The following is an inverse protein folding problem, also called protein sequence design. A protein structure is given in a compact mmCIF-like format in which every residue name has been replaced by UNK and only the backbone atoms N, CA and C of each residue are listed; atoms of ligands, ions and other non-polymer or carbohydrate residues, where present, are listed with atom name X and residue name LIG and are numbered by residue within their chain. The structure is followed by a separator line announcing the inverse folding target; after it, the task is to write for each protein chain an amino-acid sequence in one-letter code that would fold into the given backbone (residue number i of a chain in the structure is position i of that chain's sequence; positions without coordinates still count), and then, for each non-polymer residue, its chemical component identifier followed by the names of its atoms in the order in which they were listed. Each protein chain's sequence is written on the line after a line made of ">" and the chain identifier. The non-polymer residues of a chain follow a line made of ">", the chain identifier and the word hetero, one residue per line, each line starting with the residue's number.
data_IF_733964227427
#
_entry.id   IF_733964227427
#
_cell.length_a   1.000
_cell.length_b   1.000
_cell.length_c   1.000
_cell.angle_alpha   90.00
_cell.angle_beta   90.00
_cell.angle_gamma   90.00
#
_symmetry.space_group_name_H-M   'P 1'
#
loop_
_entity.id
_entity.type
_entity.pdbx_description
1 polymer ?
#
# COMPACT_ATOMS: atom_id res chain seq x y z
N UNK A 1 -13.07 -1.69 12.71
CA UNK A 1 -12.83 -1.27 11.56
C UNK A 1 -11.45 -0.17 11.20
N UNK A 2 -10.28 -0.70 11.00
CA UNK A 2 -8.90 0.04 10.93
C UNK A 2 -8.89 0.21 9.54
N UNK A 3 -8.11 1.07 9.25
CA UNK A 3 -7.37 1.48 7.84
C UNK A 3 -6.01 0.93 7.65
N UNK A 4 -5.45 0.58 6.44
CA UNK A 4 -4.11 0.27 5.91
C UNK A 4 -3.81 1.32 5.18
N UNK A 5 -2.98 2.07 5.19
CA UNK A 5 -3.01 2.99 3.94
C UNK A 5 -1.45 3.11 3.22
N UNK A 6 -0.86 2.14 2.32
CA UNK A 6 0.21 1.45 1.61
C UNK A 6 0.53 2.23 0.55
N UNK A 7 1.60 2.95 0.62
CA UNK A 7 2.06 4.16 0.04
C UNK A 7 1.36 5.15 0.06
N UNK A 8 1.43 5.85 1.31
CA UNK A 8 0.66 7.20 1.90
C UNK A 8 0.99 8.60 1.14
N UNK A 9 1.77 8.65 0.30
CA UNK A 9 2.16 9.91 -0.87
C UNK A 9 1.84 10.94 0.20
N UNK A 10 0.96 12.16 0.16
CA UNK A 10 1.07 12.96 1.01
C UNK A 10 0.21 13.32 2.31
N UNK A 11 -0.25 11.69 2.35
CA UNK A 11 -1.49 11.40 3.72
C UNK A 11 -2.37 11.24 3.40
N UNK A 12 -2.87 11.67 2.32
CA UNK A 12 -4.70 11.73 1.89
C UNK A 12 -5.34 11.40 2.57
N UNK A 13 -5.29 9.87 2.42
CA UNK A 13 -6.55 8.89 3.01
C UNK A 13 -6.13 8.52 4.38
N UNK A 14 -4.43 8.77 5.09
CA UNK A 14 -4.12 8.84 6.62
C UNK A 14 -5.13 9.80 6.92
N UNK A 15 -4.94 11.43 6.82
CA UNK A 15 -5.48 11.99 7.35
C UNK A 15 -6.76 12.58 7.60
N UNK A 16 -7.69 11.55 6.24
CA UNK A 16 -9.03 11.69 6.34
C UNK A 16 -9.63 10.63 7.18
N UNK A 17 -8.97 9.60 7.07
CA UNK A 17 -9.40 8.69 8.06
C UNK A 17 -9.45 8.36 9.18
N UNK A 18 -8.42 9.36 9.59
CA UNK A 18 -8.16 9.13 11.23
C UNK A 18 -8.64 9.98 11.28
N UNK A 19 -9.09 11.41 10.40
CA UNK A 19 -10.18 12.16 11.15
C UNK A 19 -11.74 11.58 12.12
N UNK A 20 -12.13 10.22 11.18
CA UNK A 20 -13.28 9.58 11.81
C UNK A 20 -12.83 8.59 13.09
N UNK A 21 -11.90 9.41 13.38
CA UNK A 21 -11.42 8.09 14.71
C UNK A 21 -10.62 6.57 15.05
N UNK A 22 -10.74 6.48 13.92
CA UNK A 22 -10.34 5.16 13.05
C UNK A 22 -8.80 5.03 13.36
N UNK A 23 -8.00 4.26 13.54
CA UNK A 23 -6.70 3.61 13.83
C UNK A 23 -6.19 3.13 12.02
N UNK A 24 -5.30 4.04 11.62
CA UNK A 24 -4.41 4.20 10.56
C UNK A 24 -3.38 4.01 11.07
N UNK A 25 -2.55 2.43 9.99
CA UNK A 25 -1.22 2.05 9.86
C UNK A 25 -1.00 2.38 8.21
N UNK A 26 0.17 3.55 8.28
CA UNK A 26 0.13 4.43 7.29
C UNK A 26 1.68 3.96 6.58
N UNK A 27 1.75 3.70 5.60
CA UNK A 27 3.61 3.21 4.88
C UNK A 27 3.93 4.39 4.14
N UNK A 28 4.54 4.65 4.15
CA UNK A 28 5.72 5.87 3.28
C UNK A 28 7.19 5.15 3.21
N UNK A 29 7.74 5.68 2.59
CA UNK A 29 9.14 5.69 2.32
C UNK A 29 9.70 6.68 1.81
N UNK A 30 9.46 7.45 1.67
CA UNK A 30 10.02 9.04 0.56
C UNK A 30 9.88 10.34 2.26
N UNK A 31 11.04 10.28 2.10
CA UNK A 31 11.14 11.25 3.39
C UNK A 31 10.73 12.43 4.11
N UNK A 32 10.39 13.34 2.88
CA UNK A 32 9.64 14.47 2.58
C UNK A 32 8.02 14.52 2.75
N UNK A 33 7.58 12.94 2.21
CA UNK A 33 6.42 13.06 2.83
C UNK A 33 6.03 12.11 4.01
N UNK A 34 6.60 11.38 4.54
CA UNK A 34 6.72 11.13 6.00
C UNK A 34 6.91 12.41 7.00
N UNK A 35 7.65 13.43 6.42
CA UNK A 35 7.87 15.21 7.48
C UNK A 35 6.77 15.35 7.08
N UNK A 36 6.08 15.25 5.94
CA UNK A 36 4.22 16.53 6.19
C UNK A 36 3.30 15.54 7.03
N UNK A 37 3.28 14.00 6.71
CA UNK A 37 2.35 13.50 7.44
C UNK A 37 2.70 13.33 8.69
N UNK A 38 3.78 13.56 9.28
CA UNK A 38 4.33 13.36 10.57
C UNK A 38 3.82 15.26 11.40
N UNK A 39 4.24 16.03 10.19
CA UNK A 39 3.62 17.06 10.72
C UNK A 39 2.05 17.29 10.39
N UNK A 40 1.27 16.86 9.96
CA UNK A 40 -0.27 16.97 9.68
C UNK A 40 -0.69 16.25 11.22
N UNK A 41 -0.41 15.05 11.56
CA UNK A 41 -0.29 14.10 12.77
C UNK A 41 0.09 14.87 13.76
N UNK A 42 0.58 15.84 13.93
CA UNK A 42 0.51 16.34 14.83
C UNK A 42 0.25 17.67 15.06
N UNK A 43 -0.46 18.51 14.20
CA UNK A 43 -1.26 19.88 14.17
C UNK A 43 -2.51 19.20 14.35
N UNK A 44 -2.60 18.38 14.16
CA UNK A 44 -4.08 17.46 13.98
C UNK A 44 -4.53 16.73 15.70
N UNK A 45 -3.22 16.47 16.09
CA UNK A 45 -3.30 15.53 17.34
C UNK A 45 -4.01 13.82 17.17
N UNK A 46 -3.20 13.78 16.05
CA UNK A 46 -3.70 12.40 15.70
C UNK A 46 -2.69 11.23 16.08
N UNK A 47 -2.06 11.85 17.19
CA UNK A 47 -0.95 10.78 17.21
C UNK A 47 -0.96 9.17 17.54
N UNK A 48 -2.38 8.83 18.48
CA UNK A 48 -2.65 7.99 19.46
C UNK A 48 -3.71 7.13 17.77
N UNK A 49 -3.89 7.55 16.64
CA UNK A 49 -4.73 7.74 15.42
C UNK A 49 -4.07 6.73 14.62
N UNK A 50 -2.35 7.39 14.17
CA UNK A 50 -1.88 7.08 13.05
C UNK A 50 -0.80 6.34 13.46
N UNK A 51 0.13 5.04 13.22
CA UNK A 51 0.98 4.71 13.33
C UNK A 51 1.96 4.69 11.92
N UNK A 52 3.14 5.45 11.39
CA UNK A 52 3.48 5.25 10.51
C UNK A 52 4.80 5.24 9.90
N UNK A 53 5.06 4.17 9.25
CA UNK A 53 6.13 3.59 8.94
C UNK A 53 6.58 3.68 8.02
N UNK A 54 8.38 4.41 7.94
CA UNK A 54 8.85 4.90 7.22
C UNK A 54 9.90 4.09 6.08
N UNK A 55 8.82 3.09 5.84
CA UNK A 55 9.77 2.39 5.01
C UNK A 55 9.15 1.56 3.60
N UNK A 56 9.96 1.29 2.47
CA UNK A 56 9.24 0.65 0.95
C UNK A 56 9.13 -0.61 1.78
N UNK A 57 8.00 -1.38 1.09
CA UNK A 57 7.92 -2.61 1.01
C UNK A 57 8.07 -2.97 -0.42
N UNK A 58 8.96 -4.50 0.01
CA UNK A 58 9.81 -4.87 -1.18
C UNK A 58 9.67 -6.75 -0.77
N UNK A 59 9.89 -7.51 -0.95
CA UNK A 59 10.06 -9.08 -0.81
C UNK A 59 11.35 -9.60 -0.19
N UNK A 60 12.22 -8.49 0.48
CA UNK A 60 13.13 -8.90 1.55
C UNK A 60 12.93 -7.80 2.50
N UNK A 61 13.37 -7.00 3.49
CA UNK A 61 13.22 -6.63 4.20
C UNK A 61 15.19 -6.26 4.62
N UNK A 62 15.55 -5.20 4.60
CA UNK A 62 16.72 -4.90 5.32
C UNK A 62 17.60 -3.89 4.31
N UNK A 63 16.89 -4.04 2.78
CA UNK A 63 17.83 -3.17 1.31
C UNK A 63 17.24 -2.11 1.34
N UNK A 64 18.48 -1.61 1.01
CA UNK A 64 18.50 -0.02 0.66
C UNK A 64 18.12 0.17 -0.96
N UNK A 65 17.35 0.67 -1.63
CA UNK A 65 17.68 1.31 -2.56
C UNK A 65 16.97 2.75 -3.04
N UNK A 66 17.77 3.20 -3.74
CA UNK A 66 17.57 4.67 -4.58
C UNK A 66 16.05 5.29 -4.85
N UNK A 67 14.96 5.92 -4.61
CA UNK A 67 14.34 6.25 -5.17
C UNK A 67 14.36 7.42 -6.44
N UNK A 68 13.41 7.45 -7.27
CA UNK A 68 12.74 8.32 -8.29
C UNK A 68 11.79 9.21 -7.68
N UNK A 69 12.09 10.65 -7.89
CA UNK A 69 10.98 11.27 -7.58
C UNK A 69 10.46 12.24 -8.37
N UNK A 70 9.50 12.57 -8.95
CA UNK A 70 9.19 13.72 -9.61
C UNK A 70 9.11 15.00 -9.42
N UNK A 71 9.87 16.38 -10.17
CA UNK A 71 9.68 17.33 -9.26
C UNK A 71 8.59 18.23 -9.39
N UNK A 72 7.42 17.88 -10.59
CA UNK A 72 6.25 17.68 -10.61
C UNK A 72 5.10 17.37 -10.38
N UNK A 73 5.07 16.21 -9.21
CA UNK A 73 4.68 15.39 -8.92
C UNK A 73 5.28 14.77 -7.67
N UNK A 74 5.17 15.14 -6.43
CA UNK A 74 5.64 15.20 -5.24
C UNK A 74 5.17 13.75 -4.69
N UNK A 75 3.62 13.28 -5.03
CA UNK A 75 3.01 11.85 -4.69
C UNK A 75 3.72 10.75 -5.71
N UNK A 76 4.03 11.02 -6.60
CA UNK A 76 4.83 10.21 -7.67
C UNK A 76 6.34 9.80 -7.55
N UNK A 77 6.29 8.55 -6.71
CA UNK A 77 7.96 8.30 -6.50
C UNK A 77 7.59 6.61 -6.66
N UNK A 78 8.63 6.54 -7.21
CA UNK A 78 9.62 4.76 -6.97
C UNK A 78 9.89 4.40 -6.63
N UNK A 79 10.48 3.62 -5.84
CA UNK A 79 11.64 2.35 -5.59
C UNK A 79 12.27 1.92 -6.67
N UNK A 80 13.60 2.42 -7.12
CA UNK A 80 14.34 1.91 -8.00
C UNK A 80 14.89 0.68 -7.65
N UNK A 81 14.66 -0.59 -7.73
CA UNK A 81 14.83 -2.30 -7.37
C UNK A 81 16.03 -2.89 -7.32
N UNK A 82 16.12 -2.31 -8.62
CA UNK A 82 17.82 -2.19 -9.14
C UNK A 82 19.12 -1.49 -9.09
N UNK A 83 18.91 -0.43 -8.12
CA UNK A 83 19.93 0.38 -7.41
C UNK A 83 20.29 0.20 -5.88
N UNK A 84 20.66 -1.17 -5.73
CA UNK A 84 21.13 -1.35 -4.64
C UNK A 84 22.16 -0.60 -3.91
N UNK A 85 21.89 0.08 -2.50
CA UNK A 85 23.04 0.95 -2.21
C UNK A 85 23.48 0.87 -0.55
N UNK A 86 24.55 0.99 -0.05
CA UNK A 86 25.10 1.01 0.96
C UNK A 86 24.14 1.51 2.35
N UNK A 87 24.46 1.32 3.41
CA UNK A 87 23.90 1.48 4.80
C UNK A 87 23.92 2.28 4.70
N UNK A 88 25.87 2.97 4.72
CA UNK A 88 25.72 4.44 4.68
C UNK A 88 25.48 5.29 4.44
N UNK A 89 24.65 5.35 3.03
CA UNK A 89 24.26 6.10 2.03
C UNK A 89 22.59 6.49 2.65
N UNK A 90 22.27 6.06 3.75
CA UNK A 90 20.51 5.82 4.77
C UNK A 90 20.00 7.63 4.79
N UNK A 91 21.25 8.42 4.77
CA UNK A 91 20.78 10.02 5.31
C UNK A 91 20.57 10.65 4.03
N UNK A 92 20.77 9.88 2.60
CA UNK A 92 20.05 10.36 1.17
C UNK A 92 18.69 10.18 1.54
N UNK A 93 17.76 11.57 1.24
CA UNK A 93 16.30 11.39 1.33
C UNK A 93 15.64 10.57 -0.20
N UNK A 94 16.71 10.23 -1.25
CA UNK A 94 16.52 9.28 -1.75
C UNK A 94 16.37 7.90 -1.50
N UNK A 95 17.31 7.45 -0.77
CA UNK A 95 17.51 5.99 0.40
C UNK A 95 16.52 5.94 0.75
N UNK A 96 15.95 4.84 0.65
CA UNK A 96 14.98 4.49 1.41
C UNK A 96 15.38 2.41 1.60
N UNK A 97 14.45 2.39 3.24
CA UNK A 97 14.90 0.85 3.69
C UNK A 97 13.53 0.27 3.43
N UNK A 98 13.59 -1.18 3.37
CA UNK A 98 13.04 -1.72 3.15
C UNK A 98 12.66 -2.64 4.36
N UNK A 99 11.24 -3.30 4.12
CA UNK A 99 10.55 -3.92 4.87
C UNK A 99 9.71 -4.93 4.14
N UNK A 100 9.43 -6.43 4.14
CA UNK A 100 8.35 -6.93 3.82
C UNK A 100 7.21 -6.34 4.52
N UNK A 101 5.66 -7.00 3.62
CA UNK A 101 4.59 -6.51 4.26
C UNK A 101 4.27 -7.45 5.57
N UNK A 102 4.80 -8.49 5.55
CA UNK A 102 4.38 -9.36 6.79
C UNK A 102 4.82 -8.71 8.07
N UNK A 103 6.11 -7.84 8.11
CA UNK A 103 7.00 -7.28 9.33
C UNK A 103 5.83 -6.20 10.25
N UNK A 104 4.73 -5.87 9.36
CA UNK A 104 3.66 -5.11 10.07
C UNK A 104 2.89 -5.89 11.07
N UNK A 105 2.86 -7.08 10.87
CA UNK A 105 2.12 -7.91 11.59
C UNK A 105 2.19 -7.98 12.96
N UNK A 106 3.48 -7.43 14.13
CA UNK A 106 3.66 -7.42 15.10
C UNK A 106 3.03 -5.70 15.48
N UNK A 107 2.79 -4.54 14.83
CA UNK A 107 1.87 -3.33 14.81
C UNK A 107 0.90 -3.95 14.82
N UNK A 108 0.23 -4.31 14.01
CA UNK A 108 -1.27 -4.39 13.59
C UNK A 108 -1.51 -5.51 15.27
N UNK A 109 -0.95 -6.66 15.28
CA UNK A 109 -1.33 -7.44 17.35
C UNK A 109 -1.39 -6.39 17.55
N UNK A 110 -0.12 -5.27 18.18
CA UNK A 110 0.11 -4.46 19.53
C UNK A 110 -1.27 -2.96 19.38
N UNK A 111 -1.65 -2.89 18.60
CA UNK A 111 -3.46 -2.42 17.81
C UNK A 111 -4.87 -2.85 17.79
N UNK A 112 -4.07 -4.01 18.40
CA UNK A 112 -5.55 -5.51 18.32
C UNK A 112 -6.15 -4.95 16.77
N UNK A 113 -5.74 -4.59 16.08
CA UNK A 113 -6.10 -5.05 14.14
C UNK A 113 -6.51 -5.99 13.99
N UNK A 114 -7.71 -6.44 13.75
CA UNK A 114 -8.37 -7.53 13.38
C UNK A 114 -8.92 -7.42 11.96
N UNK A 115 -9.50 -6.59 11.76
CA UNK A 115 -10.50 -5.90 10.31
C UNK A 115 -9.80 -4.60 9.68
N UNK A 116 -9.99 -4.57 8.82
CA UNK A 116 -8.95 -3.24 8.18
C UNK A 116 -9.28 -3.16 6.78
N UNK A 117 -9.97 -1.89 6.25
CA UNK A 117 -10.18 -1.63 4.68
C UNK A 117 -8.97 -1.37 4.34
N UNK A 118 -8.40 -1.63 3.37
CA UNK A 118 -6.53 -1.36 3.10
C UNK A 118 -6.56 -0.11 1.08
N UNK A 119 -5.97 0.31 1.24
CA UNK A 119 -5.37 1.15 -0.02
C UNK A 119 -3.95 0.70 -0.51
N UNK A 120 -3.56 0.51 -2.05
CA UNK A 120 -2.39 0.51 -1.92
C UNK A 120 -2.33 1.23 -3.23
N UNK A 121 -1.10 2.10 -3.12
CA UNK A 121 -0.42 3.30 -4.57
C UNK A 121 0.69 3.26 -4.03
N UNK A 122 2.04 2.03 -4.48
CA UNK A 122 3.06 2.27 -4.27
C UNK A 122 3.94 1.94 -5.47
N UNK A 123 3.47 2.24 -6.90
CA UNK A 123 4.12 2.93 -8.13
C UNK A 123 4.91 1.18 -8.90
N UNK A 124 3.89 0.34 -9.09
CA UNK A 124 4.38 -0.62 -9.58
C UNK A 124 5.14 -1.88 -8.61
N UNK A 125 5.57 -1.14 -7.36
CA UNK A 125 5.64 -1.87 -5.96
C UNK A 125 4.84 -2.74 -5.45
N UNK A 126 3.07 -3.36 -6.17
CA UNK A 126 2.63 -3.97 -5.65
C UNK A 126 2.59 -5.43 -5.23
N UNK A 127 3.33 -6.01 -6.53
CA UNK A 127 3.82 -7.50 -6.66
C UNK A 127 4.43 -7.94 -5.24
N UNK A 128 5.48 -7.14 -4.70
CA UNK A 128 6.24 -7.63 -3.73
C UNK A 128 5.36 -7.28 -2.51
N UNK A 129 4.54 -6.58 -2.62
CA UNK A 129 3.83 -6.85 -1.28
C UNK A 129 2.89 -7.48 -1.12
N UNK A 130 2.15 -8.65 -2.51
CA UNK A 130 1.91 -9.84 -2.44
C UNK A 130 2.69 -11.04 -2.49
N UNK A 131 4.19 -10.85 -2.62
CA UNK A 131 4.62 -12.07 -2.09
C UNK A 131 5.33 -11.81 -0.86
N UNK A 132 5.24 -10.94 -0.27
CA UNK A 132 6.01 -10.71 1.30
C UNK A 132 4.54 -10.96 2.16
N UNK A 133 3.42 -10.56 1.50
CA UNK A 133 1.86 -10.32 2.65
C UNK A 133 1.09 -12.01 3.18
N UNK A 134 1.89 -12.73 2.95
CA UNK A 134 0.29 -13.61 3.50
C UNK A 134 0.02 -14.05 4.38
N UNK A 135 0.78 -13.57 5.66
CA UNK A 135 0.67 -13.41 6.96
C UNK A 135 -0.32 -12.78 7.35
N UNK A 136 -0.02 -11.37 7.21
CA UNK A 136 -1.21 -10.16 7.15
C UNK A 136 -2.19 -10.35 6.06
N UNK A 137 -2.40 -11.63 5.39
CA UNK A 137 -3.99 -11.30 4.52
C UNK A 137 -4.29 -12.36 5.53
N UNK A 138 -3.58 -13.41 6.02
CA UNK A 138 -3.94 -14.60 7.14
C UNK A 138 -4.64 -14.12 8.29
N UNK A 139 -3.99 -13.03 8.64
CA UNK A 139 -4.37 -12.42 10.52
C UNK A 139 -4.69 -11.56 10.51
N UNK A 140 -5.77 -10.85 9.33
CA UNK A 140 -6.48 -9.63 8.90
C UNK A 140 -7.13 -9.73 8.44
N UNK A 141 -8.85 -9.98 8.74
CA UNK A 141 -10.00 -9.79 7.56
C UNK A 141 -9.68 -8.27 7.09
N UNK A 142 -9.21 -8.40 5.64
CA UNK A 142 -9.17 -7.36 5.00
C UNK A 142 -10.35 -7.44 3.51
N UNK A 143 -11.97 -6.81 3.74
CA UNK A 143 -12.73 -7.20 3.33
C UNK A 143 -12.61 -6.38 1.88
N UNK A 144 -11.99 -5.26 1.89
CA UNK A 144 -12.30 -4.04 0.85
C UNK A 144 -10.59 -3.92 0.43
N UNK A 145 -9.75 -4.12 -0.48
CA UNK A 145 -8.86 -3.37 -1.23
C UNK A 145 -8.73 -2.48 -2.23
N UNK A 146 -8.50 -1.32 -2.10
CA UNK A 146 -8.83 -0.14 -3.20
C UNK A 146 -6.92 0.10 -3.86
N UNK A 147 -6.68 -0.18 -5.16
CA UNK A 147 -5.05 -0.70 -5.72
C UNK A 147 -5.32 0.42 -6.51
N UNK A 148 -4.17 1.55 -6.92
CA UNK A 148 -3.70 2.13 -7.91
C UNK A 148 -2.74 1.60 -8.62
N UNK A 149 -3.38 0.77 -10.00
CA UNK A 149 -1.89 0.17 -10.84
C UNK A 149 -2.51 1.08 -12.14
N UNK A 150 -1.31 1.02 -12.98
CA UNK A 150 -1.01 1.49 -14.21
C UNK A 150 -1.07 0.09 -15.07
N UNK A 151 -1.74 0.76 -16.37
CA UNK A 151 -1.86 -0.60 -17.68
C UNK A 151 -0.47 -0.21 -18.61
N UNK A 152 0.29 -1.17 -18.17
CA UNK A 152 1.31 -0.94 -19.31
C UNK A 152 1.62 -2.34 -19.81
N UNK A 153 2.29 -2.62 -20.96
CA UNK A 153 3.15 -3.70 -21.45
C UNK A 153 4.03 -4.27 -20.80
N UNK A 154 4.95 -3.85 -19.78
CA UNK A 154 6.45 -3.60 -19.05
C UNK A 154 5.84 -4.35 -17.80
N UNK A 155 4.81 -4.01 -17.38
CA UNK A 155 3.97 -4.73 -16.21
C UNK A 155 3.26 -6.17 -16.25
N UNK A 156 3.42 -6.36 -17.57
CA UNK A 156 2.33 -7.88 -17.65
C UNK A 156 2.58 -8.88 -16.82
N UNK A 157 3.21 -9.64 -16.33
CA UNK A 157 4.04 -10.24 -15.29
C UNK A 157 3.29 -10.25 -13.95
N UNK A 158 3.89 -8.87 -13.74
CA UNK A 158 3.22 -7.93 -12.65
C UNK A 158 1.76 -8.30 -12.04
N UNK A 159 0.86 -7.94 -13.18
CA UNK A 159 -0.38 -7.38 -13.04
C UNK A 159 -0.77 -8.57 -13.04
N UNK A 160 -0.94 -10.16 -13.57
CA UNK A 160 -0.88 -11.12 -13.68
C UNK A 160 -0.41 -12.43 -12.32
N UNK A 161 0.46 -11.71 -11.83
CA UNK A 161 0.70 -12.22 -10.42
C UNK A 161 -0.60 -11.58 -9.59
N UNK A 162 -0.47 -10.52 -9.34
CA UNK A 162 -1.39 -9.80 -8.49
C UNK A 162 -3.09 -9.81 -8.75
N UNK A 163 -3.22 -10.61 -9.76
CA UNK A 163 -4.77 -11.10 -10.53
C UNK A 163 -4.70 -12.58 -9.61
N UNK A 164 -3.75 -13.40 -9.88
CA UNK A 164 -3.76 -14.53 -9.30
C UNK A 164 -3.78 -14.85 -8.17
N UNK A 165 -2.53 -13.65 -7.32
CA UNK A 165 -2.88 -13.39 -5.60
C UNK A 165 -4.42 -13.30 -5.07
N UNK A 166 -4.86 -12.14 -5.37
CA UNK A 166 -6.04 -12.01 -4.70
C UNK A 166 -7.51 -12.87 -5.02
N UNK A 167 -7.42 -13.42 -6.64
CA UNK A 167 -8.74 -14.39 -6.96
C UNK A 167 -8.33 -15.57 -5.98
N UNK A 168 -7.34 -16.21 -5.62
CA UNK A 168 -7.03 -17.52 -5.09
C UNK A 168 -6.94 -17.04 -3.35
N UNK A 169 -7.72 -15.54 -3.02
CA UNK A 169 -7.44 -15.42 -1.70
C UNK A 169 -9.46 -15.14 -1.67
N UNK A 170 -10.15 -15.33 -2.79
CA UNK A 170 -11.70 -14.88 -2.70
C UNK A 170 -11.81 -13.31 -3.25
N UNK A 171 -10.75 -12.92 -3.52
CA UNK A 171 -11.29 -11.59 -3.91
C UNK A 171 -11.37 -11.10 -5.46
N UNK A 172 -12.81 -10.54 -5.55
CA UNK A 172 -13.15 -10.15 -7.30
C UNK A 172 -13.25 -8.77 -7.01
N UNK A 173 -12.37 -8.86 -8.62
CA UNK A 173 -11.61 -6.66 -8.83
C UNK A 173 -13.20 -6.03 -9.26
N UNK A 174 -13.48 -5.27 -8.70
CA UNK A 174 -14.56 -4.22 -9.58
C UNK A 174 -14.44 -2.84 -9.37
N UNK A 175 -14.94 -2.01 -9.96
CA UNK A 175 -14.96 -0.99 -9.98
C UNK A 175 -15.98 -0.06 -8.69
N UNK A 176 -15.54 1.51 -8.57
CA UNK A 176 -15.74 2.26 -7.54
C UNK A 176 -17.72 1.90 -7.38
N UNK A 177 -18.20 1.91 -8.68
CA UNK A 177 -19.59 1.57 -8.48
C UNK A 177 -20.18 -0.14 -8.05
N UNK A 178 -19.39 -0.84 -7.56
CA UNK A 178 -19.88 -2.13 -7.36
C UNK A 178 -19.57 -3.06 -8.74
N UNK A 179 -19.48 -2.96 -9.80
CA UNK A 179 -19.48 -3.72 -10.82
C UNK A 179 -18.30 -4.77 -11.51
N UNK A 180 -18.17 -5.87 -11.13
CA UNK A 180 -17.16 -7.00 -11.42
C UNK A 180 -16.58 -6.46 -12.75
N UNK A 181 -15.50 -6.72 -12.89
CA UNK A 181 -13.96 -6.38 -13.69
C UNK A 181 -13.50 -7.56 -14.20
N UNK A 182 -14.38 -7.94 -15.23
CA UNK A 182 -14.29 -9.71 -16.38
C UNK A 182 -12.11 -9.72 -16.48
N UNK A 183 -11.74 -11.05 -15.48
CA UNK A 183 -10.25 -10.70 -15.83
C UNK A 183 -9.59 -10.71 -16.94
N UNK A 184 -10.25 -11.10 -17.84
CA UNK A 184 -9.68 -11.40 -19.46
C UNK A 184 -9.57 -10.18 -20.20
N UNK A 185 -10.40 -8.45 -19.35
CA UNK A 185 -10.17 -7.65 -20.04
C UNK A 185 -9.37 -6.87 -18.90
N UNK A 186 -9.13 -7.41 -18.39
CA UNK A 186 -7.67 -7.25 -16.88
C UNK A 186 -6.53 -5.93 -17.12
N UNK A 187 -6.18 -6.68 -18.74
CA UNK A 187 -4.97 -5.52 -19.39
C UNK A 187 -5.06 -4.78 -20.62
N UNK A 188 -6.32 -4.43 -20.56
CA UNK A 188 -6.90 -3.48 -21.59
C UNK A 188 -7.62 -2.38 -21.70
N UNK A 189 -8.96 -3.04 -20.19
CA UNK A 189 -10.23 -2.13 -20.45
C UNK A 189 -10.12 -1.86 -18.83
N UNK A 190 -9.33 -2.21 -17.82
CA UNK A 190 -9.69 -1.48 -16.43
C UNK A 190 -9.40 -0.49 -15.89
N UNK A 191 -9.74 0.27 -14.91
CA UNK A 191 -9.13 1.53 -14.75
C UNK A 191 -8.29 1.69 -14.01
N UNK A 192 -7.52 2.69 -13.77
CA UNK A 192 -6.52 2.90 -13.23
C UNK A 192 -6.92 2.63 -11.63
N UNK A 193 -7.74 2.82 -10.90
CA UNK A 193 -8.34 2.94 -9.90
C UNK A 193 -9.13 1.77 -10.13
N UNK A 194 -9.16 0.67 -8.77
CA UNK A 194 -10.04 -0.74 -9.16
C UNK A 194 -10.21 -1.37 -7.28
N UNK A 195 -11.41 -1.74 -6.92
CA UNK A 195 -11.66 -2.58 -5.71
C UNK A 195 -11.65 -3.98 -5.89
N UNK A 196 -10.20 -3.94 -4.95
CA UNK A 196 -10.67 -5.85 -4.55
C UNK A 196 -11.74 -6.59 -3.69
N UNK A 197 -12.87 -6.83 -3.73
CA UNK A 197 -13.58 -7.22 -2.61
C UNK A 197 -13.77 -8.57 -2.32
N UNK A 198 -13.91 -8.88 -1.07
CA UNK A 198 -13.81 -9.98 -0.90
C UNK A 198 -15.46 -10.74 -1.22
N UNK A 199 -15.68 -12.03 -1.57
CA UNK A 199 -17.32 -12.48 -2.37
C UNK A 199 -17.99 -12.42 -1.58
N UNK A 200 -17.88 -12.70 -0.39
CA UNK A 200 -18.66 -13.28 1.03
C UNK A 200 -19.27 -11.89 1.74
N UNK A 201 -19.39 -10.77 0.90
CA UNK A 201 -20.10 -9.68 2.05
C UNK A 201 -20.59 -8.36 0.80
N UNK A 202 -21.97 -9.38 1.10
CA UNK A 202 -23.01 -8.48 0.62
C UNK A 202 -23.71 -7.11 1.25
N UNK A 203 -23.31 -6.97 1.97
CA UNK A 203 -23.63 -5.59 2.64
C UNK A 203 -22.59 -4.21 2.26
N UNK A 204 -21.30 -4.56 0.98
CA UNK A 204 -20.82 -3.53 0.21
C UNK A 204 -21.38 -3.38 -1.09
N UNK A 205 -21.39 -4.10 -1.55
CA UNK A 205 -22.06 -4.38 -2.97
C UNK A 205 -22.99 -5.61 -2.57
#
# INVERSE_FOLDING_TARGET
>A
MSFIDVGANVGTYTMFTASFARHVISIECFKPNIDRIRKAIQIEKLHDKVTLLGNAIYSETGRYFKMKSNPFNIGSQAVITNSTVNQSDYNDIYVVKTIEFNDILPVLKAKNIQHAVMKIDIQWAETYLCQAGDQVFDSVNIPVILVEWDIGARFYDRLRYLLKYFTRRGYIPTTDMCNILPEREALTTWPTHLYWMKMNLSEIC
#
